data_IF_036273797313
#
_entry.id   IF_036273797313
#
_cell.length_a   1.000
_cell.length_b   1.000
_cell.length_c   1.000
_cell.angle_alpha   90.00
_cell.angle_beta   90.00
_cell.angle_gamma   90.00
#
_symmetry.space_group_name_H-M   'P 1'
#
loop_
_entity.id
_entity.type
_entity.pdbx_description
1 polymer ?
#
# COMPACT_ATOMS: atom_id res chain seq x y z
N UNK A 1 29.69 -18.45 7.38
CA UNK A 1 30.58 -17.82 6.61
C UNK A 1 30.18 -16.48 6.39
N UNK A 2 31.70 -15.07 6.67
CA UNK A 2 31.07 -14.20 6.53
C UNK A 2 30.17 -13.60 4.99
N UNK A 3 30.37 -14.08 4.44
CA UNK A 3 29.91 -13.60 3.06
C UNK A 3 28.19 -13.78 3.08
N UNK A 4 27.45 -15.20 4.04
CA UNK A 4 26.33 -15.02 3.67
C UNK A 4 25.93 -14.05 5.33
N UNK A 5 26.38 -14.26 5.76
CA UNK A 5 25.64 -13.20 6.86
C UNK A 5 25.75 -11.66 6.23
N UNK A 6 26.37 -11.24 5.48
CA UNK A 6 26.29 -10.24 4.63
C UNK A 6 25.66 -9.56 3.67
N UNK A 7 25.34 -11.27 2.73
CA UNK A 7 23.90 -11.14 1.97
C UNK A 7 23.07 -11.10 2.36
N UNK A 8 22.79 -11.95 3.73
CA UNK A 8 21.11 -11.63 4.99
C UNK A 8 21.17 -9.92 4.65
N UNK A 9 21.85 -9.06 5.13
CA UNK A 9 22.39 -7.97 5.78
C UNK A 9 21.47 -6.96 4.78
N UNK A 10 22.17 -7.40 3.55
CA UNK A 10 22.03 -6.42 2.26
C UNK A 10 20.54 -6.63 2.11
N UNK A 11 19.92 -7.78 1.78
CA UNK A 11 18.76 -8.41 1.22
C UNK A 11 17.60 -7.62 2.54
N UNK A 12 18.06 -7.60 3.34
CA UNK A 12 17.33 -7.44 5.19
C UNK A 12 17.17 -5.64 4.69
N UNK A 13 17.72 -5.12 4.30
CA UNK A 13 18.10 -3.59 4.27
C UNK A 13 17.06 -3.26 3.53
N UNK A 14 17.00 -4.03 2.02
CA UNK A 14 16.26 -3.83 1.05
C UNK A 14 15.10 -3.64 1.01
N UNK A 15 14.49 -5.00 1.70
CA UNK A 15 13.40 -5.73 2.23
C UNK A 15 12.67 -4.43 3.18
N UNK A 16 13.39 -4.30 4.41
CA UNK A 16 13.11 -2.96 5.12
C UNK A 16 12.85 -1.68 4.73
N UNK A 17 13.17 -1.44 3.72
CA UNK A 17 13.01 -0.10 2.86
C UNK A 17 12.16 -0.27 1.82
N UNK A 18 11.73 -1.24 1.25
CA UNK A 18 10.81 -1.23 0.61
C UNK A 18 9.46 -1.41 1.19
N UNK A 19 9.52 -2.56 2.20
CA UNK A 19 8.41 -2.47 3.06
C UNK A 19 7.93 -1.18 4.00
N UNK A 20 8.87 -0.97 4.87
CA UNK A 20 8.76 0.62 4.86
C UNK A 20 8.14 1.96 3.96
N UNK A 21 8.64 1.76 2.86
CA UNK A 21 7.81 2.59 1.84
C UNK A 21 6.94 2.37 1.74
N UNK A 22 6.23 1.67 1.10
CA UNK A 22 5.17 0.52 1.25
C UNK A 22 4.14 0.80 2.49
N UNK A 23 4.46 0.83 3.64
CA UNK A 23 3.52 1.07 4.98
C UNK A 23 3.37 2.83 5.02
N UNK A 24 4.25 3.29 4.77
CA UNK A 24 4.32 4.86 4.76
C UNK A 24 3.31 5.48 3.79
N UNK A 25 3.65 4.84 2.36
CA UNK A 25 2.41 5.58 1.67
C UNK A 25 0.92 5.01 2.02
N UNK A 26 0.91 3.99 2.52
CA UNK A 26 -0.59 3.35 2.95
C UNK A 26 -1.21 3.99 4.15
N UNK A 27 -0.27 3.93 5.00
CA UNK A 27 -0.72 4.69 6.19
C UNK A 27 -0.96 6.50 5.93
N UNK A 28 -0.13 6.70 5.96
CA UNK A 28 0.02 8.37 5.44
C UNK A 28 -0.54 9.34 4.21
N UNK A 29 -1.14 8.30 3.07
CA UNK A 29 -2.10 8.46 2.18
C UNK A 29 -3.07 7.40 1.95
N UNK A 30 -3.82 7.72 3.60
CA UNK A 30 -5.07 6.92 3.40
C UNK A 30 -5.78 7.24 2.68
N UNK A 31 -6.57 7.25 1.47
CA UNK A 31 -7.52 7.69 0.79
C UNK A 31 -8.81 8.41 1.52
N UNK A 32 -9.55 9.12 1.67
CA UNK A 32 -10.66 9.28 2.54
C UNK A 32 -11.74 8.10 2.20
N UNK A 33 -12.74 7.37 2.82
CA UNK A 33 -13.51 6.64 2.61
C UNK A 33 -14.34 7.38 1.58
N UNK A 34 -14.40 7.36 0.25
CA UNK A 34 -15.21 8.16 -0.40
C UNK A 34 -16.19 6.72 -0.66
N UNK A 35 -17.62 6.74 0.38
CA UNK A 35 -19.24 6.52 -0.25
C UNK A 35 -18.92 7.18 -1.70
N UNK A 36 -18.43 6.18 -2.62
CA UNK A 36 -18.70 6.06 -4.12
C UNK A 36 -19.84 6.17 -4.49
N UNK A 37 -20.95 6.91 -4.09
CA UNK A 37 -22.61 6.88 -4.15
C UNK A 37 -22.22 8.02 -5.56
N UNK A 38 -21.35 7.36 -6.79
CA UNK A 38 -21.54 7.86 -7.89
C UNK A 38 -22.97 7.69 -8.51
N UNK A 39 -24.25 8.56 -8.74
CA UNK A 39 -25.35 7.97 -9.11
C UNK A 39 -24.89 7.68 -11.08
N UNK A 40 -25.07 5.99 -10.88
CA UNK A 40 -24.96 5.83 -12.41
C UNK A 40 -26.29 6.32 -13.33
N UNK A 41 -25.35 7.56 -14.17
CA UNK A 41 -26.34 8.12 -15.35
C UNK A 41 -27.14 6.96 -15.75
N UNK A 42 -28.54 7.57 -15.50
CA UNK A 42 -29.86 6.59 -16.03
C UNK A 42 -30.24 5.62 -15.29
N UNK A 43 -29.72 5.64 -13.84
CA UNK A 43 -30.97 4.60 -12.85
C UNK A 43 -32.06 5.77 -11.95
N UNK A 44 -33.13 5.52 -12.65
CA UNK A 44 -34.45 5.79 -11.78
C UNK A 44 -34.45 4.75 -10.78
N UNK A 45 -33.86 5.06 -9.45
CA UNK A 45 -34.67 4.23 -8.50
C UNK A 45 -36.17 4.46 -8.32
N UNK A 46 -36.93 3.64 -8.87
CA UNK A 46 -38.25 3.26 -8.92
C UNK A 46 -38.77 2.44 -7.62
N UNK A 47 -39.31 3.53 -6.21
CA UNK A 47 -39.79 3.17 -5.32
C UNK A 47 -41.02 2.27 -5.34
#
# INVERSE_FOLDING_TARGET
MPSLFRFLTVVGIICGTIYGGLYALAVLLEPPQKEMSTPVPGIKVRR
#
